data_IF_664209723475
#
_entry.id   IF_664209723475
#
_cell.length_a   1.000
_cell.length_b   1.000
_cell.length_c   1.000
_cell.angle_alpha   90.00
_cell.angle_beta   90.00
_cell.angle_gamma   90.00
#
_symmetry.space_group_name_H-M   'P 1'
#
loop_
_entity.id
_entity.type
_entity.pdbx_description
1 polymer ?
#
# COMPACT_ATOMS: atom_id res chain seq x y z
N UNK A 1 23.32 15.08 13.20
CA UNK A 1 22.10 15.72 13.16
C UNK A 1 21.32 16.87 11.82
N UNK A 2 22.48 17.33 11.54
CA UNK A 2 21.74 18.08 10.15
C UNK A 2 21.42 17.39 8.85
N UNK A 3 22.50 16.67 8.71
CA UNK A 3 22.50 15.81 8.07
C UNK A 3 21.53 14.89 7.57
N UNK A 4 21.26 14.10 8.72
CA UNK A 4 20.07 13.31 9.18
C UNK A 4 18.32 14.06 9.05
N UNK A 5 18.52 15.18 9.07
CA UNK A 5 17.17 15.95 9.72
C UNK A 5 16.81 16.54 7.86
N UNK A 6 18.16 16.83 7.17
CA UNK A 6 17.75 16.79 5.96
C UNK A 6 17.58 15.68 5.00
N UNK A 7 17.71 14.32 5.32
CA UNK A 7 17.30 13.59 4.87
C UNK A 7 16.24 12.84 5.11
N UNK A 8 15.92 13.18 5.99
CA UNK A 8 14.41 12.55 6.59
C UNK A 8 13.22 13.53 5.90
N UNK A 9 13.65 14.97 5.69
CA UNK A 9 13.11 15.93 4.71
C UNK A 9 12.79 15.43 3.16
N UNK A 10 14.17 15.42 2.50
CA UNK A 10 13.93 14.94 1.32
C UNK A 10 13.48 13.79 1.01
N UNK A 11 13.45 12.90 2.23
CA UNK A 11 12.21 11.67 1.76
C UNK A 11 10.91 11.73 1.75
N UNK A 12 10.60 12.34 3.18
CA UNK A 12 9.73 12.81 3.48
C UNK A 12 8.89 13.68 2.51
N UNK A 13 9.53 14.20 1.45
CA UNK A 13 9.27 15.56 0.41
C UNK A 13 9.04 14.20 -0.99
N UNK A 14 10.28 13.51 -1.19
CA UNK A 14 9.42 12.33 -2.14
C UNK A 14 8.30 11.97 -1.75
N UNK A 15 8.25 11.45 -0.61
CA UNK A 15 6.94 10.46 -0.08
C UNK A 15 6.17 11.50 -0.34
N UNK A 16 5.39 12.84 -0.41
CA UNK A 16 4.84 13.69 -0.66
C UNK A 16 3.87 13.77 -1.95
N UNK A 17 5.19 13.52 -3.40
CA UNK A 17 5.10 13.01 -4.42
C UNK A 17 4.20 12.31 -4.64
N UNK A 18 5.39 10.71 -4.07
CA UNK A 18 4.43 9.90 -4.10
C UNK A 18 2.88 9.58 -3.82
N UNK A 19 2.73 9.88 -2.22
CA UNK A 19 1.29 10.27 -1.84
C UNK A 19 0.18 11.20 -2.97
N UNK A 20 0.54 12.04 -3.52
CA UNK A 20 -0.17 12.75 -4.77
C UNK A 20 -0.48 12.15 -5.66
N UNK A 21 0.45 11.02 -5.57
CA UNK A 21 0.10 10.17 -7.27
C UNK A 21 -0.49 8.96 -6.62
N UNK A 22 -0.62 8.41 -5.33
CA UNK A 22 -1.62 7.75 -4.97
C UNK A 22 -2.35 8.02 -4.86
N UNK A 23 -3.10 8.85 -4.49
CA UNK A 23 -4.24 10.15 -4.62
C UNK A 23 -4.64 10.51 -5.58
N UNK A 24 -3.80 10.68 -6.84
CA UNK A 24 -4.86 10.88 -8.36
C UNK A 24 -4.91 9.37 -8.49
N UNK A 25 -4.09 8.81 -8.57
CA UNK A 25 -4.56 7.37 -9.41
C UNK A 25 -5.81 6.79 -8.45
N UNK A 26 -6.30 7.03 -6.91
CA UNK A 26 -7.22 6.53 -6.33
C UNK A 26 -8.54 7.36 -6.53
N UNK A 27 -8.69 8.37 -7.71
CA UNK A 27 -9.98 9.07 -8.54
C UNK A 27 -9.86 8.14 -9.56
N UNK A 28 -9.02 7.14 -9.88
CA UNK A 28 -9.21 5.98 -11.23
C UNK A 28 -9.86 4.84 -10.46
N UNK A 29 -10.71 4.55 -11.82
CA UNK A 29 -11.33 2.83 -11.57
C UNK A 29 -10.47 1.99 -11.40
N UNK A 30 -9.23 2.28 -11.50
CA UNK A 30 -8.09 1.19 -10.61
C UNK A 30 -8.41 0.79 -9.63
N UNK A 31 -8.34 1.81 -8.83
CA UNK A 31 -8.44 1.59 -7.27
C UNK A 31 -9.78 0.86 -6.69
N UNK A 32 -10.69 0.44 -8.04
CA UNK A 32 -12.21 0.15 -7.04
C UNK A 32 -11.56 -1.57 -6.76
N UNK A 33 -11.02 -2.11 -8.01
CA UNK A 33 -10.42 -3.34 -6.94
C UNK A 33 -9.63 -3.61 -5.59
N UNK A 34 -8.62 -2.67 -5.79
CA UNK A 34 -8.25 -2.56 -4.22
C UNK A 34 -9.15 -2.14 -2.45
N UNK A 35 -10.16 -1.39 -3.19
CA UNK A 35 -11.35 -1.34 -1.89
C UNK A 35 -11.90 -2.83 -1.52
N UNK A 36 -12.40 -3.86 -2.37
CA UNK A 36 -13.08 -5.29 -2.29
C UNK A 36 -11.95 -6.11 -2.13
N UNK A 37 -11.88 -6.63 -0.95
CA UNK A 37 -11.42 -7.64 -0.45
C UNK A 37 -11.85 -8.92 -0.77
N UNK A 38 -12.03 -9.29 -2.24
CA UNK A 38 -12.64 -10.04 -2.82
C UNK A 38 -11.57 -11.63 -3.85
N UNK A 39 -11.58 -12.71 -3.36
CA UNK A 39 -10.58 -13.47 -3.73
C UNK A 39 -10.20 -13.91 -4.95
N UNK A 40 -10.93 -13.05 -6.06
CA UNK A 40 -11.24 -12.84 -7.45
C UNK A 40 -9.77 -12.96 -8.05
N UNK A 41 -9.09 -13.53 -8.93
CA UNK A 41 -8.38 -13.89 -9.49
C UNK A 41 -7.49 -12.63 -10.32
N UNK A 42 -8.67 -11.72 -11.18
CA UNK A 42 -8.44 -10.70 -11.90
C UNK A 42 -8.19 -9.10 -10.54
N UNK A 43 -9.11 -8.91 -9.65
CA UNK A 43 -8.49 -8.35 -8.83
C UNK A 43 -7.10 -8.58 -8.33
N UNK A 44 -6.75 -9.66 -8.11
CA UNK A 44 -5.23 -9.97 -7.38
C UNK A 44 -4.14 -9.65 -8.25
N UNK A 45 -4.26 -9.77 -9.64
CA UNK A 45 -3.50 -9.26 -11.02
C UNK A 45 -3.23 -7.31 -11.06
N UNK A 46 -4.52 -7.04 -10.81
CA UNK A 46 -4.96 -5.70 -10.82
C UNK A 46 -4.09 -5.04 -9.15
N UNK A 47 -4.14 -6.00 -8.09
CA UNK A 47 -3.11 -5.54 -6.69
C UNK A 47 -1.81 -5.29 -7.38
N UNK A 48 -1.47 -6.16 -8.35
CA UNK A 48 0.04 -6.66 -8.50
C UNK A 48 0.37 -6.03 -9.52
N UNK A 49 -0.38 -5.21 -10.41
CA UNK A 49 0.48 -4.22 -11.45
C UNK A 49 0.59 -3.38 -11.02
N UNK A 50 -0.71 -2.65 -9.88
CA UNK A 50 -0.41 -1.40 -9.24
C UNK A 50 0.72 -1.14 -8.19
N UNK A 51 1.09 -2.36 -7.45
CA UNK A 51 1.88 -2.25 -5.92
C UNK A 51 3.30 -2.30 -6.49
N UNK A 52 3.42 -3.23 -7.88
CA UNK A 52 4.85 -3.50 -8.38
C UNK A 52 5.36 -2.06 -9.15
N UNK A 53 4.41 -1.53 -9.90
CA UNK A 53 4.42 0.09 -10.60
C UNK A 53 4.98 1.02 -9.44
N UNK A 54 4.58 0.96 -8.03
CA UNK A 54 4.37 1.68 -6.54
C UNK A 54 5.87 1.10 -6.46
N UNK A 55 6.56 0.13 -6.56
CA UNK A 55 7.71 -0.43 -5.52
C UNK A 55 8.36 0.07 -6.99
N UNK A 56 8.70 -0.10 -7.92
CA UNK A 56 9.48 0.33 -8.87
C UNK A 56 9.67 1.62 -8.64
N UNK A 57 8.71 2.41 -9.01
CA UNK A 57 8.51 4.15 -8.56
C UNK A 57 9.22 4.74 -7.52
N UNK A 58 8.78 3.73 -6.37
CA UNK A 58 9.85 4.40 -5.00
C UNK A 58 10.89 3.61 -5.09
N UNK A 59 11.51 2.76 -5.87
CA UNK A 59 12.98 3.24 -6.15
C UNK A 59 13.58 4.62 -6.71
N UNK A 60 12.53 4.64 -7.82
CA UNK A 60 13.37 5.81 -8.71
C UNK A 60 13.33 7.47 -7.75
N UNK A 61 12.12 7.50 -7.07
CA UNK A 61 12.12 8.65 -5.86
C UNK A 61 12.84 8.52 -4.92
N UNK A 62 14.26 7.24 -4.57
CA UNK A 62 14.81 6.72 -3.76
C UNK A 62 16.12 8.12 -3.63
N UNK A 63 16.93 8.28 -2.84
CA UNK A 63 17.82 9.34 -2.85
C UNK A 63 18.93 8.24 -2.73
N UNK A 64 19.76 8.57 -3.73
CA UNK A 64 21.16 8.05 -3.87
C UNK A 64 22.50 8.31 -2.51
N UNK A 65 22.80 7.84 -1.87
CA UNK A 65 23.38 8.11 -0.10
C UNK A 65 24.67 6.60 -0.99
N UNK A 66 25.94 6.81 -0.67
CA UNK A 66 27.10 6.45 -0.48
C UNK A 66 27.16 4.81 -1.30
N UNK A 67 26.33 4.90 -2.45
CA UNK A 67 26.49 3.92 -3.36
C UNK A 67 25.29 3.00 -3.04
N UNK A 68 24.06 3.53 -2.75
CA UNK A 68 23.16 2.66 -2.02
C UNK A 68 21.91 3.83 -2.05
N UNK A 69 20.54 3.34 -2.43
CA UNK A 69 19.58 4.05 -2.54
C UNK A 69 18.70 3.94 -1.09
N UNK A 70 18.57 4.90 -0.44
CA UNK A 70 17.48 4.79 0.68
C UNK A 70 16.27 5.49 -0.51
N UNK A 71 14.86 4.18 0.03
CA UNK A 71 14.07 4.22 -0.71
C UNK A 71 12.70 4.23 -0.02
N UNK A 72 11.26 4.41 -0.76
CA UNK A 72 10.27 4.17 -0.80
C UNK A 72 9.55 2.84 -0.69
N UNK A 73 10.23 2.14 -1.15
CA UNK A 73 9.91 0.88 -2.08
C UNK A 73 8.90 -0.54 -0.67
N UNK A 74 9.34 -0.31 0.29
CA UNK A 74 8.71 -1.23 1.12
C UNK A 74 6.85 -0.61 1.53
N UNK A 75 6.78 0.67 0.72
CA UNK A 75 5.38 0.83 1.18
C UNK A 75 4.43 -0.10 0.23
N UNK A 76 4.95 -0.22 -1.23
CA UNK A 76 4.27 -0.80 -2.73
C UNK A 76 4.38 -2.46 -2.03
N UNK A 77 5.78 -3.16 -1.91
CA UNK A 77 5.34 -4.39 -1.45
C UNK A 77 4.64 -4.88 -0.01
N UNK A 78 4.53 -3.88 1.43
CA UNK A 78 3.89 -4.25 2.14
C UNK A 78 2.32 -4.32 1.68
N UNK A 79 2.08 -3.08 0.87
CA UNK A 79 0.75 -3.00 0.66
C UNK A 79 -0.01 -3.87 -0.30
N UNK A 80 1.17 -4.28 -1.17
CA UNK A 80 0.54 -5.74 -1.96
C UNK A 80 0.50 -6.38 -1.24
N UNK A 81 1.10 -7.29 -0.33
CA UNK A 81 1.07 -8.20 0.60
C UNK A 81 -0.51 -8.00 1.46
N UNK A 82 -0.31 -6.82 1.62
CA UNK A 82 -1.70 -6.84 2.79
C UNK A 82 -3.07 -6.79 2.31
N UNK A 83 -3.09 -6.02 0.57
CA UNK A 83 -4.61 -6.26 0.28
C UNK A 83 -4.91 -7.20 -1.11
N UNK A 84 -3.39 -7.72 -1.48
CA UNK A 84 -3.24 -8.67 -2.18
C UNK A 84 -3.01 -10.41 -1.53
N UNK A 85 -2.92 -10.51 -0.55
CA UNK A 85 -1.88 -11.64 0.02
C UNK A 85 -0.86 -12.31 0.08
N UNK A 86 -0.58 -13.42 0.43
CA UNK A 86 1.00 -13.44 0.14
C UNK A 86 1.80 -13.96 -0.98
N UNK A 87 1.14 -14.51 -1.74
CA UNK A 87 1.23 -14.59 -3.23
C UNK A 87 2.19 -13.48 -3.75
N UNK A 88 0.87 -12.45 -3.54
CA UNK A 88 0.51 -11.30 -4.85
C UNK A 88 1.81 -9.68 -4.07
N UNK A 89 2.20 -10.07 -2.62
CA UNK A 89 2.90 -9.47 -1.90
C UNK A 89 4.61 -10.43 -2.22
N UNK A 90 4.99 -11.16 -2.23
CA UNK A 90 6.12 -11.79 -2.86
C UNK A 90 6.02 -11.77 -3.88
N UNK A 91 4.92 -11.76 -5.16
CA UNK A 91 5.48 -11.19 -6.25
C UNK A 91 5.53 -9.65 -6.90
N UNK A 92 4.83 -8.97 -6.04
CA UNK A 92 5.55 -7.55 -6.34
C UNK A 92 7.06 -7.39 -5.25
N UNK A 93 6.93 -8.00 -4.26
CA UNK A 93 8.53 -7.76 -3.71
C UNK A 93 9.47 -8.41 -4.74
N UNK A 94 9.19 -9.23 -5.10
CA UNK A 94 10.12 -10.09 -6.30
C UNK A 94 10.46 -9.12 -7.50
N UNK A 95 9.34 -8.33 -8.07
CA UNK A 95 9.55 -7.65 -9.01
C UNK A 95 10.14 -6.50 -8.80
N UNK A 96 9.58 -5.75 -7.87
CA UNK A 96 10.43 -4.64 -6.71
C UNK A 96 12.07 -4.73 -6.67
N UNK A 97 12.05 -5.46 -6.38
CA UNK A 97 13.41 -6.34 -5.80
C UNK A 97 14.32 -6.61 -6.84
N UNK A 98 14.03 -7.35 -7.79
CA UNK A 98 14.15 -7.64 -9.32
C UNK A 98 15.04 -6.56 -9.32
N UNK A 99 14.25 -5.44 -10.22
CA UNK A 99 14.41 -4.15 -10.86
C UNK A 99 15.44 -3.14 -10.22
N UNK A 100 15.87 -3.43 -8.56
CA UNK A 100 16.54 -2.48 -7.49
C UNK A 100 17.96 -2.94 -7.56
N UNK A 101 17.64 -4.68 -7.96
CA UNK A 101 18.59 -5.37 -8.27
C UNK A 101 19.49 -4.71 -9.85
N UNK A 102 18.55 -4.63 -10.39
CA UNK A 102 19.74 -4.19 -12.10
C UNK A 102 20.16 -3.17 -12.13
N UNK A 103 19.91 -2.46 -11.34
CA UNK A 103 20.66 -0.88 -10.91
C UNK A 103 21.77 -1.24 -10.26
N UNK A 104 22.23 -2.37 -9.85
CA UNK A 104 23.67 -2.34 -9.12
C UNK A 104 24.18 -1.81 -7.82
N UNK A 105 24.88 -1.50 -7.90
CA UNK A 105 25.48 -1.59 -6.52
C UNK A 105 25.70 -2.06 -5.09
N UNK A 106 25.97 -1.87 -3.57
CA UNK A 106 26.68 -2.40 -2.98
C UNK A 106 25.49 -3.13 -1.89
N UNK A 107 24.28 -2.74 -1.93
CA UNK A 107 22.95 -3.21 -1.48
C UNK A 107 22.40 -4.38 -2.28
N UNK A 108 22.31 -4.09 -3.85
CA UNK A 108 21.67 -4.42 -4.34
C UNK A 108 20.95 -6.16 -3.90
N UNK A 109 21.95 -7.14 -3.86
CA UNK A 109 20.89 -8.15 -3.74
C UNK A 109 20.46 -8.24 -2.34
N UNK A 110 20.73 -7.82 -0.96
CA UNK A 110 20.21 -7.51 0.23
C UNK A 110 18.76 -6.92 -0.04
N UNK A 111 18.78 -5.96 -0.72
CA UNK A 111 17.62 -5.21 -1.09
C UNK A 111 16.70 -5.70 -1.54
N UNK A 112 17.10 -6.87 -2.58
CA UNK A 112 16.14 -7.71 -2.98
C UNK A 112 15.68 -8.10 -2.53
N UNK A 113 16.21 -9.39 -1.41
CA UNK A 113 16.05 -9.93 -0.68
C UNK A 113 14.80 -9.20 0.19
N UNK A 114 15.25 -8.40 1.26
CA UNK A 114 14.46 -7.97 2.28
C UNK A 114 13.05 -7.32 1.49
N UNK A 115 12.88 -6.77 -0.22
CA UNK A 115 11.86 -6.15 -0.52
C UNK A 115 10.49 -7.39 -1.09
N UNK A 116 11.49 -8.78 -0.93
CA UNK A 116 10.66 -9.68 -0.51
C UNK A 116 10.35 -10.05 0.51
N UNK A 117 10.73 -10.10 1.37
CA UNK A 117 10.25 -10.67 2.86
C UNK A 117 9.35 -9.25 3.24
N UNK A 118 9.25 -8.13 2.77
CA UNK A 118 8.13 -6.88 3.63
C UNK A 118 7.13 -7.51 2.88
N UNK A 119 7.53 -7.65 1.38
CA UNK A 119 5.81 -8.45 0.85
C UNK A 119 5.27 -9.57 1.48
N UNK A 120 5.82 -10.41 1.78
CA UNK A 120 5.59 -11.54 2.36
C UNK A 120 5.19 -11.85 3.74
N UNK A 121 5.70 -10.74 4.56
CA UNK A 121 4.87 -10.21 5.95
C UNK A 121 3.78 -9.55 5.77
N UNK A 122 3.63 -8.64 4.62
CA UNK A 122 2.39 -8.12 4.81
C UNK A 122 1.34 -9.04 4.21
N UNK A 123 1.86 -10.07 3.26
CA UNK A 123 0.87 -10.79 2.93
C UNK A 123 0.36 -12.27 4.00
N UNK A 124 1.47 -12.37 4.78
CA UNK A 124 1.37 -13.12 5.62
C UNK A 124 0.10 -12.23 6.97
N UNK A 125 0.50 -11.42 6.92
CA UNK A 125 -0.60 -10.55 7.95
C UNK A 125 -1.75 -10.65 7.26
N UNK A 126 -1.71 -10.64 6.22
CA UNK A 126 -3.35 -10.56 5.41
C UNK A 126 -4.09 -12.13 5.41
N UNK A 127 -3.08 -13.03 5.52
CA UNK A 127 -3.91 -14.40 5.78
C UNK A 127 -3.86 -14.67 6.91
N UNK A 128 -3.01 -13.99 8.18
CA UNK A 128 -3.67 -14.22 9.28
C UNK A 128 -5.01 -13.75 9.92
N UNK A 129 -5.34 -12.35 9.32
CA UNK A 129 -6.58 -11.54 9.90
C UNK A 129 -7.76 -11.68 8.98
N UNK A 130 -7.16 -12.99 7.56
CA UNK A 130 -8.17 -12.97 6.91
C UNK A 130 -9.26 -14.41 7.59
N UNK A 131 -7.78 -15.15 8.08
CA UNK A 131 -8.68 -16.54 8.57
C UNK A 131 -9.32 -16.01 10.36
N UNK A 132 -9.02 -15.02 11.07
CA UNK A 132 -9.54 -14.70 12.47
C UNK A 132 -10.82 -13.75 11.57
N UNK A 133 -11.44 -13.90 10.86
CA UNK A 133 -12.53 -12.60 10.19
C UNK A 133 -12.40 -11.49 10.51
N UNK A 134 -11.01 -10.89 10.56
CA UNK A 134 -10.65 -9.66 10.85
C UNK A 134 -10.86 -8.84 9.37
N UNK A 135 -11.38 -8.86 8.56
CA UNK A 135 -10.99 -8.44 6.95
C UNK A 135 -10.75 -6.96 7.53
N UNK A 136 -11.64 -6.08 7.93
CA UNK A 136 -11.80 -4.68 8.39
C UNK A 136 -10.68 -3.97 9.10
N UNK A 137 -9.83 -4.55 9.80
CA UNK A 137 -8.47 -4.06 10.07
C UNK A 137 -7.14 -4.27 9.03
N UNK A 138 -7.95 -4.81 7.63
CA UNK A 138 -6.99 -4.53 6.73
C UNK A 138 -6.33 -3.13 6.37
N UNK A 139 -7.35 -2.52 6.58
CA UNK A 139 -7.65 -1.14 5.94
C UNK A 139 -7.47 -0.22 7.08
N UNK A 140 -7.31 -0.86 8.31
CA UNK A 140 -6.85 -0.05 9.53
C UNK A 140 -5.24 0.91 9.39
N UNK A 141 -5.12 1.93 8.97
CA UNK A 141 -3.87 2.76 8.90
C UNK A 141 -2.70 2.24 10.16
N UNK A 142 -3.10 2.32 11.10
CA UNK A 142 -2.39 1.51 12.40
C UNK A 142 -2.34 0.82 12.24
N UNK A 143 -2.44 -0.61 11.91
CA UNK A 143 -2.22 -1.89 11.24
C UNK A 143 -1.19 -2.21 10.52
N UNK A 144 -1.34 -1.37 9.38
CA UNK A 144 -0.58 -1.50 7.84
C UNK A 144 1.13 -0.92 8.80
N UNK A 145 0.58 0.53 9.43
CA UNK A 145 1.81 1.29 9.95
C UNK A 145 2.63 0.65 10.74
N UNK A 146 2.26 -0.39 11.73
CA UNK A 146 3.18 -1.59 12.50
C UNK A 146 3.69 -2.91 11.84
N UNK A 147 2.52 -2.93 11.15
CA UNK A 147 3.39 -3.84 9.76
C UNK A 147 4.37 -3.27 9.12
N UNK A 148 4.59 -2.32 8.58
CA UNK A 148 5.18 -1.30 7.61
C UNK A 148 6.33 -1.45 8.38
N UNK A 149 6.65 -1.05 9.97
CA UNK A 149 7.53 -0.60 10.64
C UNK A 149 8.31 -1.98 11.31
N UNK A 150 7.77 -3.00 11.16
CA UNK A 150 7.89 -4.45 11.29
C UNK A 150 8.58 -4.83 10.40
N UNK A 151 8.16 -4.83 9.11
CA UNK A 151 8.88 -4.89 7.76
C UNK A 151 10.50 -4.05 7.57
N UNK A 152 10.35 -2.89 7.87
CA UNK A 152 11.76 -2.10 8.09
C UNK A 152 12.68 -2.64 8.65
N UNK A 153 12.17 -2.87 9.75
CA UNK A 153 13.21 -3.51 10.90
C UNK A 153 13.56 -4.76 10.47
N UNK A 154 12.94 -5.60 9.78
CA UNK A 154 13.88 -7.03 9.37
C UNK A 154 14.33 -6.33 8.37
N UNK A 155 14.33 -5.35 7.33
CA UNK A 155 14.96 -4.40 5.89
C UNK A 155 16.58 -4.07 6.63
N UNK A 156 16.41 -3.99 7.55
CA UNK A 156 17.23 -3.00 8.53
C UNK A 156 18.61 -4.20 9.12
N UNK A 157 18.06 -5.58 9.30
CA UNK A 157 18.89 -6.46 9.67
C UNK A 157 19.49 -7.41 8.74
N UNK A 158 18.42 -7.85 7.85
CA UNK A 158 19.17 -8.25 5.88
C UNK A 158 20.13 -7.64 5.73
N UNK A 159 20.23 -5.89 5.75
CA UNK A 159 21.27 -5.31 5.10
C UNK A 159 22.29 -5.48 6.29
N UNK A 160 22.20 -5.72 7.50
CA UNK A 160 23.74 -6.02 8.68
C UNK A 160 24.09 -7.17 8.15
N UNK A 161 23.00 -7.91 7.81
CA UNK A 161 23.58 -10.07 7.82
C UNK A 161 24.59 -9.81 6.11
N UNK A 162 23.86 -9.17 4.69
CA UNK A 162 23.99 -9.88 3.58
C UNK A 162 24.92 -8.96 2.95
N UNK A 163 25.25 -7.33 3.59
CA UNK A 163 26.08 -6.66 3.18
C UNK A 163 27.55 -6.82 3.41
N UNK A 164 28.64 -6.93 2.36
CA UNK A 164 29.77 -6.78 2.90
C UNK A 164 30.72 -5.69 1.82
N UNK A 165 31.60 -4.90 3.00
CA UNK A 165 32.32 -5.05 4.08
C UNK A 165 31.18 -4.47 5.66
N UNK A 166 31.23 -5.31 6.33
CA UNK A 166 30.33 -4.87 7.73
C UNK A 166 30.08 -3.64 7.74
N UNK A 167 31.67 -3.17 7.89
CA UNK A 167 31.73 -1.36 8.65
C UNK A 167 31.19 -0.34 7.60
N UNK A 168 31.03 -0.54 6.40
CA UNK A 168 30.35 -0.01 5.40
C UNK A 168 28.74 -0.11 5.35
N UNK A 169 28.14 -1.56 5.67
CA UNK A 169 26.52 -1.62 6.34
C UNK A 169 25.88 -1.08 7.49
N UNK A 170 27.01 -1.06 8.21
CA UNK A 170 26.91 -0.59 9.82
C UNK A 170 26.25 1.20 9.28
N UNK A 171 27.52 1.77 9.05
CA UNK A 171 27.24 3.78 8.75
C UNK A 171 26.22 3.80 7.95
N UNK A 172 26.13 2.56 6.58
CA UNK A 172 24.50 2.98 6.16
C UNK A 172 23.66 2.80 6.95
N UNK A 173 23.24 1.58 7.43
CA UNK A 173 22.28 1.68 8.19
C UNK A 173 22.13 2.65 9.56
N UNK A 174 22.92 3.31 9.82
CA UNK A 174 22.91 4.30 11.06
C UNK A 174 22.24 5.25 10.35
N UNK A 175 22.73 5.95 8.98
CA UNK A 175 22.23 7.28 8.31
C UNK A 175 20.48 6.79 7.80
N UNK A 176 20.54 5.47 7.61
CA UNK A 176 19.24 5.32 6.86
C UNK A 176 18.07 4.87 7.71
N UNK A 177 18.63 4.04 8.39
CA UNK A 177 17.14 3.47 9.20
C UNK A 177 16.55 4.03 10.19
N UNK A 178 16.40 5.64 10.70
CA UNK A 178 15.51 6.37 11.15
C UNK A 178 14.75 7.10 9.98
N UNK A 179 15.48 7.74 9.12
CA UNK A 179 14.60 8.28 7.93
C UNK A 179 13.76 7.42 7.30
N UNK A 180 14.36 6.25 6.74
CA UNK A 180 13.18 5.34 6.15
C UNK A 180 12.59 4.42 6.64
N UNK A 181 13.13 4.40 8.10
CA UNK A 181 11.63 3.45 9.13
C UNK A 181 10.36 4.34 8.91
N UNK A 182 10.75 5.66 9.43
CA UNK A 182 9.97 6.92 9.21
C UNK A 182 8.72 7.17 8.15
N UNK A 183 10.05 7.25 7.09
CA UNK A 183 8.95 7.96 5.86
C UNK A 183 8.15 6.33 5.56
N UNK A 184 8.52 5.13 5.50
CA UNK A 184 7.90 4.33 4.86
C UNK A 184 6.41 3.68 5.65
N UNK A 185 6.95 4.02 7.12
CA UNK A 185 5.80 3.34 7.90
C UNK A 185 4.52 4.52 8.08
N UNK A 186 4.87 6.02 8.33
CA UNK A 186 3.73 6.99 7.92
C UNK A 186 3.17 7.33 6.55
N UNK A 187 4.02 6.68 5.64
CA UNK A 187 3.25 6.84 4.03
C UNK A 187 2.62 5.40 3.95
N UNK A 188 2.84 4.36 4.62
CA UNK A 188 2.11 3.16 4.40
C UNK A 188 0.70 3.33 5.10
N UNK A 189 0.95 4.06 6.15
CA UNK A 189 -0.60 4.77 7.11
C UNK A 189 -1.51 5.44 6.39
N UNK A 190 -0.23 6.46 5.83
CA UNK A 190 -0.72 7.56 4.60
C UNK A 190 -1.64 7.23 3.73
N UNK A 191 -1.05 6.71 2.65
CA UNK A 191 -1.93 5.31 1.73
C UNK A 191 -2.92 4.83 1.87
N UNK A 192 -2.77 3.74 3.32
CA UNK A 192 -4.18 3.59 3.37
C UNK A 192 -5.20 4.26 4.00
N UNK A 193 -4.84 5.56 4.59
CA UNK A 193 -5.92 6.09 4.75
C UNK A 193 -6.60 6.62 3.07
N UNK A 194 -5.79 7.31 2.64
CA UNK A 194 -6.50 7.84 0.93
C UNK A 194 -7.29 6.54 0.98
N UNK A 195 -7.07 5.38 0.74
CA UNK A 195 -7.64 3.90 0.19
C UNK A 195 -9.03 3.77 0.90
N UNK A 196 -9.06 4.26 2.32
CA UNK A 196 -9.88 4.15 2.95
C UNK A 196 -11.12 5.06 2.20
N UNK A 197 -10.64 6.10 2.71
CA UNK A 197 -11.02 7.39 2.41
C UNK A 197 -12.24 7.35 0.95
N UNK A 198 -11.47 6.78 -0.09
CA UNK A 198 -12.10 6.46 -0.91
C UNK A 198 -13.07 5.44 -0.95
N UNK A 199 -12.95 4.25 0.27
CA UNK A 199 -13.81 3.08 0.25
C UNK A 199 -15.38 3.66 0.63
N UNK A 200 -14.88 4.59 1.79
CA UNK A 200 -16.53 5.56 2.25
C UNK A 200 -17.18 6.38 1.92
N UNK A 201 -16.08 7.03 0.68
CA UNK A 201 -16.96 7.63 -0.66
C UNK A 201 -17.51 7.02 -1.40
N UNK A 202 -16.97 5.78 -1.70
CA UNK A 202 -17.79 4.69 -2.58
C UNK A 202 -19.13 4.54 -2.10
N UNK A 203 -19.03 3.46 -0.96
CA UNK A 203 -19.99 3.44 -0.22
C UNK A 203 -21.09 4.33 -0.22
N UNK A 204 -21.08 5.52 0.59
CA UNK A 204 -21.49 6.82 0.56
C UNK A 204 -22.43 7.23 -0.97
N UNK A 205 -21.94 6.99 -2.16
CA UNK A 205 -22.72 7.25 -3.24
C UNK A 205 -23.86 6.10 -3.46
N UNK A 206 -22.93 4.65 -3.29
CA UNK A 206 -23.90 3.27 -3.22
C UNK A 206 -24.96 3.34 -2.43
N UNK A 207 -25.06 3.89 -1.42
CA UNK A 207 -26.22 4.50 -0.45
C UNK A 207 -26.81 5.20 -0.80
N UNK A 208 -26.42 6.69 -1.23
CA UNK A 208 -27.08 7.42 -2.01
C UNK A 208 -28.32 7.63 -3.09
N UNK A 209 -27.87 6.10 -3.89
CA UNK A 209 -28.16 6.02 -5.31
C UNK A 209 -29.37 4.85 -4.86
N UNK A 210 -29.19 3.91 -3.94
CA UNK A 210 -30.13 2.78 -3.50
C UNK A 210 -31.34 3.80 -2.64
N UNK A 211 -31.07 4.45 -2.28
CA UNK A 211 -31.82 5.31 -1.21
C UNK A 211 -32.85 6.56 -2.08
N UNK A 212 -32.59 7.01 -3.14
CA UNK A 212 -33.34 7.81 -4.22
C UNK A 212 -33.84 6.55 -4.93
N UNK A 213 -33.57 5.33 -5.52
CA UNK A 213 -34.06 4.80 -6.21
C UNK A 213 -35.32 4.11 -4.94
N UNK A 214 -35.18 3.79 -3.80
CA UNK A 214 -35.85 2.99 -3.33
C UNK A 214 -37.50 3.90 -3.18
N UNK A 215 -36.87 5.68 -2.58
CA UNK A 215 -37.62 6.73 -2.54
C UNK A 215 -38.83 6.67 -3.77
N UNK A 216 -38.11 6.94 -4.98
CA UNK A 216 -38.52 6.68 -6.60
C UNK A 216 -39.86 5.53 -6.50
N UNK A 217 -39.18 4.48 -6.49
CA UNK A 217 -40.48 3.25 -6.08
C UNK A 217 -41.40 3.36 -5.15
N UNK A 218 -41.02 3.96 -4.14
CA UNK A 218 -42.27 4.00 -2.88
C UNK A 218 -43.50 5.21 -3.51
N UNK A 219 -42.85 6.43 -4.52
CA UNK A 219 -43.51 7.08 -4.40
C UNK A 219 -44.56 6.46 -6.02
N UNK A 220 -43.91 5.78 -6.65
CA UNK A 220 -44.68 4.97 -7.87
C UNK A 220 -45.66 4.32 -7.24
N UNK A 221 -45.34 3.45 -6.42
CA UNK A 221 -46.34 2.56 -5.78
C UNK A 221 -47.07 3.08 -5.17
N UNK A 222 -47.26 4.32 -4.66
CA UNK A 222 -47.96 5.31 -3.68
C UNK A 222 -49.13 6.03 -4.50
N UNK A 223 -48.69 6.08 -5.78
CA UNK A 223 -49.39 7.02 -7.11
C UNK A 223 -50.21 5.85 -7.77
N UNK A 224 -49.72 4.76 -8.13
CA UNK A 224 -50.49 3.46 -8.14
C UNK A 224 -51.50 2.91 -7.65
N UNK A 225 -51.39 2.84 -6.22
CA UNK A 225 -52.37 2.64 -5.19
C UNK A 225 -53.48 3.40 -5.46
N UNK A 226 -53.01 4.68 -5.43
CA UNK A 226 -54.45 6.17 -5.42
C UNK A 226 -54.85 5.93 -6.78
N UNK A 227 -54.37 5.53 -7.94
CA UNK A 227 -54.78 5.74 -9.93
C UNK A 227 -55.88 3.98 -9.40
N UNK A 228 -55.64 3.05 -8.55
CA UNK A 228 -56.37 2.16 -8.23
C UNK A 228 -57.43 2.05 -7.55
N UNK A 229 -57.55 2.73 -6.67
CA UNK A 229 -58.93 3.68 -5.78
C UNK A 229 -59.58 4.35 -6.77
N UNK A 230 -59.54 4.99 -7.35
CA UNK A 230 -60.07 6.25 -8.25
C UNK A 230 -60.52 5.52 -9.47
N UNK A 231 -60.47 4.02 -9.94
CA UNK A 231 -61.07 3.18 -10.61
C UNK A 231 -62.62 2.01 -10.56
N UNK A 232 -62.44 2.37 -9.20
CA UNK A 232 -62.98 1.34 -8.41
C UNK A 232 -64.21 2.01 -7.56
N UNK A 233 -64.20 3.59 -8.12
CA UNK A 233 -65.40 4.27 -7.53
C UNK A 233 -65.88 5.19 -8.58
#
# INVERSE_FOLDING_TARGET
MIVELTLVLSLLQQMCVYLVIAYLLSKTPLFIPLTQITLQLPHKLVCYLVFSMFCIMGTYFGLHIQDSIANTRAIGAVLGGMLGGPWVGLAVGFTGGLHRYSLGGLTAGACMVSTMMEGLLGGLVHLYLVRRGLRARLFDPLVVAAVACVAEIGQMLILLALVRPSEAAERLVASIALPMMAANTLGAAMFMRILLDRRVLAEKYSTAFSGKALQIAARAEGCCARASIRKTA
#
